data_IF_080528739008
#
_entry.id   IF_080528739008
#
_cell.length_a   1.000
_cell.length_b   1.000
_cell.length_c   1.000
_cell.angle_alpha   90.00
_cell.angle_beta   90.00
_cell.angle_gamma   90.00
#
_symmetry.space_group_name_H-M   'P 1'
#
loop_
_entity.id
_entity.type
_entity.pdbx_description
1 polymer ?
#
# COMPACT_ATOMS: atom_id res chain seq x y z
N UNK A 1 9.39 -29.53 -14.29
CA UNK A 1 8.53 -29.32 -14.59
C UNK A 1 7.17 -29.52 -13.73
N UNK A 2 6.57 -29.63 -12.42
CA UNK A 2 5.78 -29.75 -11.91
C UNK A 2 4.58 -28.68 -11.60
N UNK A 3 3.25 -28.64 -12.01
CA UNK A 3 2.46 -27.27 -11.91
C UNK A 3 1.78 -27.66 -10.52
N UNK A 4 1.89 -26.70 -9.98
CA UNK A 4 1.29 -26.21 -8.48
C UNK A 4 -0.17 -25.76 -8.57
N UNK A 5 -1.41 -26.21 -9.27
CA UNK A 5 -2.47 -25.60 -9.09
C UNK A 5 -3.17 -25.90 -8.23
N UNK A 6 -2.82 -25.19 -6.53
CA UNK A 6 -3.66 -24.74 -5.47
C UNK A 6 -5.01 -24.64 -5.76
N UNK A 7 -5.80 -25.55 -5.92
CA UNK A 7 -7.48 -25.53 -5.93
C UNK A 7 -7.83 -25.77 -4.36
N UNK A 8 -7.75 -24.82 -3.77
CA UNK A 8 -8.35 -24.92 -2.33
C UNK A 8 -9.78 -24.36 -2.95
N UNK A 9 -10.61 -25.32 -3.12
CA UNK A 9 -12.44 -25.30 -3.15
C UNK A 9 -12.78 -24.41 -1.73
N UNK A 10 -13.17 -22.57 -1.75
CA UNK A 10 -13.67 -22.19 -0.64
C UNK A 10 -15.12 -22.64 -0.74
N UNK A 11 -15.60 -23.69 0.84
CA UNK A 11 -16.77 -23.90 1.25
C UNK A 11 -17.73 -23.02 1.16
N UNK A 12 -18.90 -22.52 0.53
CA UNK A 12 -19.80 -21.55 -0.10
C UNK A 12 -20.87 -20.90 1.19
N UNK A 13 -20.79 -21.24 2.38
CA UNK A 13 -21.20 -20.71 3.67
C UNK A 13 -20.07 -19.83 4.46
N UNK A 14 -19.23 -19.37 3.95
CA UNK A 14 -18.28 -18.35 4.61
C UNK A 14 -18.35 -17.34 4.06
N UNK A 15 -18.53 -15.80 4.31
CA UNK A 15 -18.79 -15.05 3.52
C UNK A 15 -17.32 -13.84 3.91
N UNK A 16 -16.60 -14.78 3.87
CA UNK A 16 -15.22 -13.89 3.67
C UNK A 16 -15.06 -13.93 2.40
N UNK A 17 -15.75 -12.72 1.68
CA UNK A 17 -14.67 -12.62 0.34
C UNK A 17 -13.47 -12.40 0.67
N UNK A 18 -12.78 -13.48 -0.29
CA UNK A 18 -10.77 -13.09 -0.22
C UNK A 18 -10.64 -11.74 0.29
N UNK A 19 -10.16 -11.38 1.50
CA UNK A 19 -9.88 -9.95 1.16
C UNK A 19 -8.48 -9.84 0.55
N UNK A 20 -9.08 -9.06 -0.86
CA UNK A 20 -8.21 -8.64 -2.09
C UNK A 20 -7.20 -7.97 -0.74
N UNK A 21 -5.90 -8.92 -1.02
CA UNK A 21 -4.52 -8.55 -0.58
C UNK A 21 -4.36 -7.26 -0.65
N UNK A 22 -3.98 -6.38 0.33
CA UNK A 22 -4.29 -5.02 0.66
C UNK A 22 -3.08 -4.09 -0.62
N UNK A 23 -3.52 -3.09 -1.38
CA UNK A 23 -2.26 -2.97 -2.53
C UNK A 23 -1.10 -2.87 -1.74
N UNK A 24 -0.04 -3.67 -2.91
CA UNK A 24 1.49 -3.03 -2.24
C UNK A 24 1.82 -2.02 -1.50
N UNK A 25 2.47 -1.88 -0.34
CA UNK A 25 2.93 -0.55 0.17
C UNK A 25 3.98 -0.01 -0.35
N UNK A 26 3.47 1.00 -1.30
CA UNK A 26 4.98 1.88 -2.27
C UNK A 26 5.69 2.50 -1.05
N UNK A 27 6.60 2.98 -1.71
CA UNK A 27 7.53 4.14 -0.85
C UNK A 27 7.03 5.32 -1.17
N UNK A 28 6.64 6.44 -0.29
CA UNK A 28 6.58 7.70 -1.26
C UNK A 28 7.46 8.65 -0.36
N UNK A 29 8.15 9.58 -1.12
CA UNK A 29 9.36 10.62 -0.72
C UNK A 29 8.35 11.43 -0.57
N UNK A 30 8.52 12.59 0.53
CA UNK A 30 7.64 13.65 0.96
C UNK A 30 8.79 14.72 0.98
N UNK A 31 8.19 16.09 0.51
CA UNK A 31 8.80 17.41 0.00
C UNK A 31 9.80 17.92 1.48
N UNK A 32 9.37 17.06 2.76
CA UNK A 32 9.97 17.58 3.84
C UNK A 32 11.34 16.29 3.85
N UNK A 33 11.75 15.58 2.89
CA UNK A 33 12.78 15.01 2.52
C UNK A 33 12.65 13.38 3.10
N UNK A 34 11.37 13.21 4.18
CA UNK A 34 11.30 11.85 4.65
C UNK A 34 10.40 11.07 3.40
N UNK A 35 10.97 9.33 4.22
CA UNK A 35 10.43 8.39 3.03
C UNK A 35 9.37 7.42 4.13
N UNK A 36 8.23 7.60 3.84
CA UNK A 36 7.04 6.85 4.29
C UNK A 36 6.55 5.69 3.33
N UNK A 37 5.46 4.69 3.58
CA UNK A 37 4.96 3.76 3.01
C UNK A 37 3.98 4.21 2.69
N UNK A 38 2.95 4.12 1.41
CA UNK A 38 1.38 4.80 1.37
C UNK A 38 0.98 3.38 0.77
N UNK A 39 -0.15 3.42 0.51
CA UNK A 39 -1.04 2.16 -0.50
C UNK A 39 -1.46 3.33 -1.27
N UNK A 40 -2.04 4.33 -1.14
CA UNK A 40 -2.91 5.23 -2.14
C UNK A 40 -2.30 6.20 -2.44
N UNK A 41 -1.22 7.18 -1.89
CA UNK A 41 -0.62 8.44 -2.14
C UNK A 41 -0.23 8.24 -3.53
N UNK A 42 -0.54 9.03 -4.15
CA UNK A 42 0.50 9.70 -5.77
C UNK A 42 1.07 10.99 -5.65
N UNK A 43 1.98 11.02 -6.54
CA UNK A 43 2.76 12.35 -6.47
C UNK A 43 1.69 13.73 -6.76
N UNK A 44 2.32 14.89 -5.68
CA UNK A 44 1.37 15.81 -5.90
C UNK A 44 0.37 16.23 -4.87
N UNK A 45 -0.10 14.38 -3.58
CA UNK A 45 -1.15 14.49 -2.49
C UNK A 45 0.07 15.10 -1.29
N UNK A 46 -0.99 15.29 -0.52
CA UNK A 46 -0.54 16.00 0.81
C UNK A 46 -0.82 14.81 2.17
N UNK A 47 0.05 14.16 2.82
CA UNK A 47 -0.36 13.29 3.39
C UNK A 47 0.57 13.26 4.48
N UNK A 48 -0.09 13.17 5.90
CA UNK A 48 0.67 13.44 6.90
C UNK A 48 1.74 12.54 7.28
N UNK A 49 2.99 13.44 7.58
CA UNK A 49 4.10 12.50 7.92
C UNK A 49 4.38 12.45 9.21
N UNK A 50 4.54 11.10 9.18
CA UNK A 50 4.18 10.12 10.97
C UNK A 50 6.00 10.15 11.40
N UNK A 51 6.71 10.80 10.74
CA UNK A 51 7.77 11.37 11.02
C UNK A 51 8.09 12.57 12.35
N UNK A 52 8.85 13.30 12.47
CA UNK A 52 9.16 14.29 13.66
C UNK A 52 8.32 15.82 12.76
N UNK A 53 8.12 15.66 11.20
CA UNK A 53 7.25 16.67 11.15
C UNK A 53 5.97 17.35 11.47
N UNK A 54 4.95 16.08 12.08
CA UNK A 54 4.19 16.26 12.05
C UNK A 54 2.92 17.63 11.78
N UNK A 55 3.07 17.69 9.83
CA UNK A 55 2.51 18.17 9.96
C UNK A 55 2.05 17.61 7.85
N UNK A 56 1.03 17.99 7.25
CA UNK A 56 0.65 17.62 5.97
C UNK A 56 1.60 18.13 5.02
N UNK A 57 2.20 16.93 4.81
CA UNK A 57 3.95 17.10 3.80
C UNK A 57 3.27 17.03 2.00
N UNK A 58 3.46 17.90 1.18
CA UNK A 58 3.42 16.84 -0.24
C UNK A 58 4.07 16.02 -0.57
N UNK A 59 3.98 15.09 -1.25
CA UNK A 59 4.36 13.43 -1.99
C UNK A 59 5.57 14.25 -3.13
N UNK A 60 6.43 14.41 -3.36
CA UNK A 60 7.27 14.35 -4.67
C UNK A 60 7.83 13.61 -5.50
N UNK A 61 7.63 11.92 -4.75
CA UNK A 61 7.51 10.94 -5.28
C UNK A 61 7.15 10.08 -4.97
N UNK A 62 6.95 8.63 -5.47
CA UNK A 62 6.81 7.44 -5.71
C UNK A 62 7.31 6.41 -6.10
N UNK A 63 7.94 5.16 -5.14
CA UNK A 63 8.74 4.41 -6.03
C UNK A 63 7.90 2.93 -5.93
N UNK A 64 7.54 2.43 -7.00
CA UNK A 64 6.81 1.06 -7.49
C UNK A 64 7.77 -0.18 -7.37
#
# INVERSE_FOLDING_TARGET
MADLRNRKRVPGDRTGAPVKQGHAMRRVRLACGHVQRDRIAHRGDHVWCEADCSDWVRVVAVEE
#
